data_IF_229452192567
#
_entry.id   IF_229452192567
#
_cell.length_a   1.000
_cell.length_b   1.000
_cell.length_c   1.000
_cell.angle_alpha   90.00
_cell.angle_beta   90.00
_cell.angle_gamma   90.00
#
_symmetry.space_group_name_H-M   'P 1'
#
loop_
_entity.id
_entity.type
_entity.pdbx_description
1 polymer ?
#
# COMPACT_ATOMS: atom_id res chain seq x y z
N UNK A 1 -28.91 -26.39 -10.32
CA UNK A 1 -28.02 -25.85 -9.43
C UNK A 1 -26.47 -26.20 -9.52
N UNK A 2 -26.20 -27.37 -10.33
CA UNK A 2 -24.86 -27.13 -10.38
C UNK A 2 -24.25 -25.87 -11.40
N UNK A 3 -25.09 -25.31 -11.80
CA UNK A 3 -24.53 -23.95 -12.54
C UNK A 3 -24.27 -22.66 -11.65
N UNK A 4 -25.72 -22.80 -10.65
CA UNK A 4 -25.89 -21.51 -9.78
C UNK A 4 -24.40 -21.74 -9.09
N UNK A 5 -23.82 -22.72 -8.52
CA UNK A 5 -22.92 -22.96 -7.72
C UNK A 5 -21.01 -23.39 -8.46
N UNK A 6 -21.31 -22.98 -9.88
CA UNK A 6 -19.89 -22.60 -10.48
C UNK A 6 -20.08 -21.77 -10.57
N UNK A 7 -20.96 -20.73 -10.99
CA UNK A 7 -21.01 -19.36 -11.06
C UNK A 7 -20.50 -19.02 -9.73
N UNK A 8 -20.92 -19.30 -8.39
CA UNK A 8 -20.88 -18.48 -7.50
C UNK A 8 -19.39 -18.84 -6.97
N UNK A 9 -18.63 -19.79 -7.48
CA UNK A 9 -17.43 -20.19 -7.05
C UNK A 9 -16.37 -19.70 -7.86
N UNK A 10 -17.14 -19.54 -8.92
CA UNK A 10 -16.06 -18.32 -9.95
C UNK A 10 -15.93 -16.98 -9.36
N UNK A 11 -17.13 -16.36 -8.75
CA UNK A 11 -17.37 -15.32 -8.35
C UNK A 11 -16.37 -14.79 -7.30
N UNK A 12 -16.47 -16.10 -6.59
CA UNK A 12 -15.40 -16.22 -5.49
C UNK A 12 -14.46 -16.17 -5.49
N UNK A 13 -13.62 -16.58 -6.67
CA UNK A 13 -12.44 -17.03 -6.88
C UNK A 13 -12.02 -15.70 -7.06
N UNK A 14 -12.81 -14.86 -8.40
CA UNK A 14 -12.61 -13.80 -9.04
C UNK A 14 -12.49 -12.64 -7.65
N UNK A 15 -12.71 -12.37 -6.92
CA UNK A 15 -13.30 -11.65 -5.45
C UNK A 15 -11.71 -11.84 -4.76
N UNK A 16 -11.49 -13.10 -4.71
CA UNK A 16 -10.30 -13.28 -3.71
C UNK A 16 -8.86 -13.17 -4.84
N UNK A 17 -8.96 -13.13 -5.67
CA UNK A 17 -7.34 -12.41 -6.86
C UNK A 17 -7.60 -11.12 -6.69
N UNK A 18 -8.51 -10.65 -7.08
CA UNK A 18 -8.62 -8.54 -6.73
C UNK A 18 -9.00 -8.10 -5.43
N UNK A 19 -9.25 -9.15 -4.48
CA UNK A 19 -8.89 -8.15 -3.18
C UNK A 19 -6.93 -8.63 -2.80
N UNK A 20 -6.71 -9.80 -3.22
CA UNK A 20 -5.02 -9.77 -3.23
C UNK A 20 -4.57 -9.37 -3.59
N UNK A 21 -4.81 -8.46 -4.78
CA UNK A 21 -4.06 -7.47 -5.74
C UNK A 21 -4.38 -6.27 -5.07
N UNK A 22 -5.54 -5.86 -4.61
CA UNK A 22 -5.88 -4.22 -3.60
C UNK A 22 -5.05 -4.48 -2.52
N UNK A 23 -4.96 -5.67 -1.81
CA UNK A 23 -4.07 -5.52 -0.72
C UNK A 23 -2.63 -5.84 -0.78
N UNK A 24 -2.27 -5.82 -2.08
CA UNK A 24 -0.97 -5.53 -2.36
C UNK A 24 -0.38 -4.51 -2.61
N UNK A 25 -1.80 -3.52 -3.36
CA UNK A 25 -1.53 -2.29 -4.05
C UNK A 25 -0.80 -1.71 -2.91
N UNK A 26 -2.40 -1.43 -1.60
CA UNK A 26 -2.51 -1.11 -0.87
C UNK A 26 -1.09 -1.30 0.21
N UNK A 27 -0.58 -2.11 0.41
CA UNK A 27 1.02 -2.23 0.95
C UNK A 27 1.98 -1.55 -0.06
N UNK A 28 2.15 -2.02 -0.79
CA UNK A 28 2.98 -1.00 -1.97
C UNK A 28 2.94 0.39 -1.32
N UNK A 29 1.83 0.85 -1.44
CA UNK A 29 1.16 2.27 -1.24
C UNK A 29 1.92 2.65 0.08
N UNK A 30 1.49 2.10 1.01
CA UNK A 30 1.83 2.42 2.61
C UNK A 30 3.28 2.49 2.83
N UNK A 31 4.08 1.72 1.92
CA UNK A 31 5.56 1.72 2.12
C UNK A 31 5.95 2.88 1.46
N UNK A 32 5.80 3.00 0.20
CA UNK A 32 6.25 4.08 -0.43
C UNK A 32 5.75 5.56 0.23
N UNK A 33 4.80 5.96 0.94
CA UNK A 33 4.43 7.10 1.90
C UNK A 33 5.33 7.16 3.02
N UNK A 34 5.40 5.75 3.77
CA UNK A 34 6.66 5.56 4.57
C UNK A 34 8.00 6.25 4.17
N UNK A 35 8.26 5.91 3.12
CA UNK A 35 9.48 6.52 2.43
C UNK A 35 9.40 7.64 2.52
N UNK A 36 8.17 8.39 2.01
CA UNK A 36 8.77 9.39 1.85
C UNK A 36 8.56 10.61 3.01
N UNK A 37 7.84 9.79 3.87
CA UNK A 37 7.50 10.40 4.95
C UNK A 37 9.10 10.72 6.19
N UNK A 38 10.04 9.46 6.01
CA UNK A 38 11.04 9.81 6.18
C UNK A 38 12.33 10.42 5.96
N UNK A 39 11.69 10.16 4.60
CA UNK A 39 12.51 11.35 3.36
C UNK A 39 12.44 12.78 4.21
N UNK A 40 11.18 13.10 4.20
CA UNK A 40 10.93 14.52 4.40
C UNK A 40 11.36 14.43 5.94
N UNK A 41 11.20 13.81 6.63
CA UNK A 41 11.77 14.08 8.17
C UNK A 41 13.34 14.27 8.89
N UNK A 42 13.73 13.41 7.21
CA UNK A 42 15.24 13.54 7.83
C UNK A 42 16.15 14.58 6.97
N UNK A 43 15.12 15.17 5.53
CA UNK A 43 15.46 16.83 5.03
C UNK A 43 15.12 17.39 6.20
N UNK A 44 14.29 17.50 6.88
CA UNK A 44 13.67 18.55 7.91
C UNK A 44 14.86 18.86 9.18
N UNK A 45 15.17 17.21 9.64
CA UNK A 45 15.82 17.48 10.50
C UNK A 45 17.47 17.91 9.80
N UNK A 46 18.06 17.48 8.46
CA UNK A 46 18.75 18.45 8.10
C UNK A 46 19.16 19.87 8.27
N UNK A 47 17.83 20.50 7.61
CA UNK A 47 17.49 21.66 7.65
C UNK A 47 17.86 22.66 9.08
N UNK A 48 17.57 21.78 9.78
CA UNK A 48 17.11 22.03 11.12
C UNK A 48 18.33 22.71 11.84
N UNK A 49 19.24 21.37 11.64
CA UNK A 49 20.44 21.33 12.38
C UNK A 49 21.38 22.21 11.83
N UNK A 50 21.53 22.40 10.08
CA UNK A 50 21.71 23.98 9.41
C UNK A 50 21.93 24.94 10.09
N UNK A 51 20.51 25.32 10.23
CA UNK A 51 19.90 26.34 10.83
C UNK A 51 20.59 26.72 12.24
N UNK A 52 20.81 25.54 13.02
CA UNK A 52 21.26 25.62 14.68
C UNK A 52 22.30 25.54 14.70
N UNK A 53 23.00 25.14 13.64
CA UNK A 53 24.68 25.06 13.39
C UNK A 53 25.33 26.80 13.15
N UNK A 54 24.43 26.78 12.25
CA UNK A 54 24.81 28.56 11.59
C UNK A 54 24.93 29.53 13.12
#
# INVERSE_FOLDING_TARGET
MLIKLDETTRLVETLVVENTSLEEKVKNLEVKLSQARTQIERMSSAKLDEVLSA
#
